data_IF_643388958010
#
_entry.id   IF_643388958010
#
_cell.length_a   1.000
_cell.length_b   1.000
_cell.length_c   1.000
_cell.angle_alpha   90.00
_cell.angle_beta   90.00
_cell.angle_gamma   90.00
#
_symmetry.space_group_name_H-M   'P 1'
#
loop_
_entity.id
_entity.type
_entity.pdbx_description
1 polymer ?
#
# COMPACT_ATOMS: atom_id res chain seq x y z
N UNK A 1 -20.73 6.79 2.43
CA UNK A 1 -19.99 7.09 1.63
C UNK A 1 -18.88 6.72 1.15
N UNK A 2 -17.39 7.54 1.62
CA UNK A 2 -16.14 6.91 1.89
C UNK A 2 -15.85 5.66 2.16
N UNK A 3 -16.42 5.46 3.74
CA UNK A 3 -15.98 4.40 4.56
C UNK A 3 -16.41 2.89 3.85
N UNK A 4 -18.14 3.35 3.17
CA UNK A 4 -18.42 2.08 2.91
C UNK A 4 -17.74 1.88 1.50
N UNK A 5 -16.98 2.80 0.77
CA UNK A 5 -16.28 2.05 -0.35
C UNK A 5 -14.87 1.63 0.11
N UNK A 6 -14.80 2.03 1.21
CA UNK A 6 -13.21 1.61 2.04
C UNK A 6 -13.70 0.00 1.97
N UNK A 7 -14.41 -0.38 2.69
CA UNK A 7 -15.01 -1.52 3.43
C UNK A 7 -15.24 -2.44 2.33
N UNK A 8 -15.74 -1.70 1.20
CA UNK A 8 -16.15 -2.84 0.11
C UNK A 8 -15.00 -3.45 -0.31
N UNK A 9 -13.86 -2.29 -1.12
CA UNK A 9 -12.91 -2.40 -1.83
C UNK A 9 -11.90 -3.31 -1.08
N UNK A 10 -11.95 -3.14 0.69
CA UNK A 10 -10.84 -4.11 1.34
C UNK A 10 -11.66 -5.63 1.51
N UNK A 11 -13.16 -5.72 1.51
CA UNK A 11 -13.64 -7.04 1.09
C UNK A 11 -13.26 -7.76 -0.04
N UNK A 12 -13.53 -6.69 -1.07
CA UNK A 12 -13.57 -7.56 -2.47
C UNK A 12 -11.82 -7.68 -2.67
N UNK A 13 -10.86 -7.39 -2.01
CA UNK A 13 -9.59 -7.96 -2.09
C UNK A 13 -9.32 -9.26 -1.25
N UNK A 14 -10.40 -9.23 -0.15
CA UNK A 14 -10.27 -10.62 0.57
C UNK A 14 -10.70 -11.83 -0.56
N UNK A 15 -12.09 -11.39 -1.09
CA UNK A 15 -12.36 -12.22 -2.05
C UNK A 15 -11.83 -13.11 -3.63
N UNK A 16 -11.13 -11.66 -3.59
CA UNK A 16 -10.04 -11.92 -5.24
C UNK A 16 -8.67 -12.69 -4.79
N UNK A 17 -8.46 -12.46 -3.50
CA UNK A 17 -6.91 -12.98 -2.90
C UNK A 17 -7.62 -14.63 -2.53
N UNK A 18 -8.29 -15.31 -2.00
CA UNK A 18 -8.97 -16.17 -2.01
C UNK A 18 -9.16 -16.92 -3.33
N UNK A 19 -9.48 -16.05 -3.97
CA UNK A 19 -9.95 -17.14 -5.47
C UNK A 19 -9.13 -16.92 -6.19
N UNK A 20 -7.35 -16.21 -6.16
CA UNK A 20 -6.64 -16.10 -6.65
C UNK A 20 -6.56 -15.21 -7.93
N UNK A 21 -7.58 -14.00 -7.85
CA UNK A 21 -7.79 -13.20 -9.13
C UNK A 21 -6.70 -12.69 -8.84
N UNK A 22 -5.65 -12.50 -9.10
CA UNK A 22 -4.43 -11.47 -8.79
C UNK A 22 -4.43 -10.02 -9.54
N UNK A 23 -5.69 -10.14 -10.78
CA UNK A 23 -5.58 -9.05 -11.34
C UNK A 23 -6.78 -7.81 -10.88
N UNK A 24 -7.68 -8.70 -10.18
CA UNK A 24 -8.74 -7.60 -10.05
C UNK A 24 -8.26 -7.02 -8.31
N UNK A 25 -7.50 -8.32 -7.80
CA UNK A 25 -7.40 -7.83 -6.34
C UNK A 25 -6.03 -6.56 -6.75
N UNK A 26 -5.16 -6.61 -7.68
CA UNK A 26 -4.23 -5.34 -7.64
C UNK A 26 -5.49 -3.74 -8.23
N UNK A 27 -5.91 -4.36 -9.01
CA UNK A 27 -7.15 -3.55 -9.07
C UNK A 27 -7.91 -2.48 -7.72
N UNK A 28 -8.23 -3.56 -6.59
CA UNK A 28 -9.16 -3.16 -5.82
C UNK A 28 -7.86 -2.07 -4.80
N UNK A 29 -6.64 -3.27 -4.40
CA UNK A 29 -5.40 -2.34 -3.93
C UNK A 29 -4.84 -1.43 -4.47
N UNK A 30 -4.92 -0.81 -5.75
CA UNK A 30 -4.73 0.44 -6.15
C UNK A 30 -5.69 1.14 -5.83
N UNK A 31 -7.64 1.36 -5.96
CA UNK A 31 -8.27 2.08 -5.58
C UNK A 31 -8.26 2.16 -3.92
N UNK A 32 -7.74 1.18 -3.30
CA UNK A 32 -7.74 1.48 -1.41
C UNK A 32 -6.74 2.20 -1.51
N UNK A 33 -5.62 2.40 -2.24
CA UNK A 33 -4.54 3.61 -1.63
C UNK A 33 -4.78 4.22 -2.08
N UNK A 34 -5.58 5.13 -3.06
CA UNK A 34 -5.75 6.03 -4.02
C UNK A 34 -6.74 6.83 -2.67
N UNK A 35 -7.45 5.58 -2.01
CA UNK A 35 -8.75 5.70 -1.34
C UNK A 35 -7.85 6.90 0.03
N UNK A 36 -7.19 5.80 0.54
CA UNK A 36 -6.10 6.61 1.68
C UNK A 36 -5.51 7.64 1.11
N UNK A 37 -4.70 8.28 0.14
CA UNK A 37 -4.22 9.40 0.05
C UNK A 37 -4.69 10.01 -0.21
N UNK A 38 -6.53 9.87 -0.79
CA UNK A 38 -7.38 11.52 -1.30
C UNK A 38 -7.45 11.58 0.32
N UNK A 39 -8.24 10.50 1.02
CA UNK A 39 -9.23 10.54 2.03
C UNK A 39 -8.52 11.21 3.68
N UNK A 40 -7.41 9.94 3.52
CA UNK A 40 -6.83 9.84 4.77
C UNK A 40 -5.45 10.42 4.88
N UNK A 41 -5.42 11.91 3.83
CA UNK A 41 -4.07 12.53 3.86
C UNK A 41 -3.03 12.78 5.16
N UNK A 42 -3.99 13.08 5.87
CA UNK A 42 -3.67 13.72 7.55
C UNK A 42 -3.22 12.79 8.36
N UNK A 43 -3.39 11.54 7.50
CA UNK A 43 -2.99 10.38 8.80
C UNK A 43 -1.57 9.52 8.10
N UNK A 44 -0.98 10.13 7.18
CA UNK A 44 0.05 9.69 6.31
C UNK A 44 1.27 10.65 6.61
N UNK A 45 2.24 10.39 7.11
CA UNK A 45 3.11 10.92 7.62
C UNK A 45 3.63 11.72 5.92
N UNK A 46 4.32 13.24 6.03
CA UNK A 46 4.07 14.15 4.85
C UNK A 46 5.46 13.35 3.97
N UNK A 47 6.39 12.96 4.47
CA UNK A 47 7.64 12.08 3.55
C UNK A 47 7.27 11.12 2.73
N UNK A 48 5.90 10.87 2.96
CA UNK A 48 5.42 9.26 2.15
C UNK A 48 4.41 9.90 1.60
N UNK A 49 3.94 10.83 1.40
CA UNK A 49 3.18 11.45 0.02
C UNK A 49 3.50 11.35 -1.17
N UNK A 50 4.89 11.77 -1.48
CA UNK A 50 5.22 11.62 -3.11
C UNK A 50 5.51 10.47 -3.69
N UNK A 51 6.17 9.95 -2.43
CA UNK A 51 6.24 8.14 -2.21
C UNK A 51 4.96 7.39 -2.71
N UNK A 52 3.72 7.69 -1.98
CA UNK A 52 2.80 6.79 -1.89
C UNK A 52 2.03 7.10 -3.56
N UNK A 53 2.37 8.46 -3.86
CA UNK A 53 1.54 8.92 -5.35
C UNK A 53 2.68 8.27 -6.27
N UNK A 54 3.83 8.20 -6.32
CA UNK A 54 4.50 7.36 -6.98
C UNK A 54 4.18 6.35 -7.41
N UNK A 55 3.95 5.05 -6.31
CA UNK A 55 3.49 4.02 -6.42
C UNK A 55 2.19 3.87 -7.35
N UNK A 56 1.48 4.30 -7.08
CA UNK A 56 -0.08 4.97 -8.12
C UNK A 56 0.30 4.87 -8.95
N UNK A 57 0.84 5.93 -9.31
CA UNK A 57 1.07 6.88 -10.97
C UNK A 57 2.02 5.47 -11.89
N UNK A 58 2.55 5.41 -11.39
CA UNK A 58 3.74 4.21 -12.06
C UNK A 58 3.46 2.81 -12.10
N UNK A 59 2.05 2.17 -11.45
CA UNK A 59 1.72 1.05 -10.68
C UNK A 59 3.18 0.08 -10.18
N UNK A 60 4.00 0.86 -9.67
CA UNK A 60 4.76 -0.15 -8.88
C UNK A 60 4.93 -0.76 -7.20
N UNK A 61 3.80 -0.46 -6.96
CA UNK A 61 3.56 -0.80 -5.79
C UNK A 61 2.27 -0.21 -5.44
N UNK A 62 1.52 -0.75 -4.28
CA UNK A 62 -0.08 -0.08 -3.62
C UNK A 62 0.43 0.30 -2.31
N UNK A 63 0.58 0.98 -1.30
CA UNK A 63 0.79 1.39 0.06
C UNK A 63 -0.73 1.56 0.62
N UNK A 64 -1.19 0.40 2.21
CA UNK A 64 -1.85 1.21 2.94
C UNK A 64 -1.04 0.91 4.10
N UNK A 65 -1.74 1.83 5.47
CA UNK A 65 -1.45 2.02 6.84
C UNK A 65 -1.80 0.61 7.23
N UNK A 66 -0.73 -0.02 8.23
CA UNK A 66 -0.55 -0.89 8.72
C UNK A 66 -0.16 -0.18 10.46
N UNK A 67 -2.06 -0.58 11.70
CA UNK A 67 -1.14 -0.73 12.98
C UNK A 67 -2.43 0.20 13.02
N UNK A 68 -2.38 0.39 14.50
CA UNK A 68 -3.25 1.43 15.36
C UNK A 68 -2.88 2.92 15.82
N UNK A 69 -1.00 3.32 15.60
CA UNK A 69 -0.86 4.66 16.08
C UNK A 69 0.08 4.97 16.62
N UNK A 70 1.02 4.17 16.74
CA UNK A 70 2.34 4.41 17.40
C UNK A 70 3.35 4.06 17.31
N UNK A 71 3.75 4.52 15.86
CA UNK A 71 4.80 4.37 15.18
C UNK A 71 4.80 2.88 14.10
N UNK A 72 3.80 3.01 13.59
CA UNK A 72 3.50 1.74 12.94
C UNK A 72 4.21 1.55 11.39
N UNK A 73 3.90 0.29 10.19
CA UNK A 73 4.68 -0.09 9.25
C UNK A 73 3.53 0.62 8.12
N UNK A 74 3.91 0.97 7.17
CA UNK A 74 3.00 1.22 5.67
C UNK A 74 3.85 -0.10 4.87
N UNK A 75 1.99 -0.94 4.76
CA UNK A 75 2.12 -2.81 3.80
C UNK A 75 2.25 -2.01 2.58
N UNK A 76 2.81 -2.54 1.95
CA UNK A 76 3.07 -2.10 0.15
C UNK A 76 2.86 -4.02 -0.16
N UNK A 77 2.04 -3.49 -1.33
CA UNK A 77 1.73 -4.40 -2.59
C UNK A 77 2.25 -4.02 -4.05
N UNK A 78 2.94 -5.37 -4.23
CA UNK A 78 3.29 -5.19 -5.60
C UNK A 78 3.44 -6.35 -6.74
N UNK A 79 2.89 -6.54 -8.02
CA UNK A 79 3.15 -7.34 -8.69
C UNK A 79 4.84 -7.79 -9.89
N UNK A 80 5.67 -6.96 -9.35
CA UNK A 80 6.99 -6.51 -9.96
C UNK A 80 7.72 -6.09 -8.58
N UNK A 81 8.35 -7.31 -8.14
CA UNK A 81 9.61 -7.45 -7.08
C UNK A 81 10.56 -6.50 -7.49
N UNK A 82 10.87 -6.96 -8.31
CA UNK A 82 12.61 -5.77 -9.34
C UNK A 82 12.56 -4.21 -9.26
N UNK A 83 10.68 -4.11 -9.67
CA UNK A 83 10.31 -2.77 -10.15
C UNK A 83 10.04 -1.49 -8.98
N UNK A 84 9.29 -2.81 -7.90
CA UNK A 84 9.30 -2.14 -6.52
C UNK A 84 10.46 -1.79 -6.03
N UNK A 85 11.49 -2.90 -5.87
CA UNK A 85 13.23 -2.41 -5.10
C UNK A 85 13.96 -1.32 -5.98
N UNK A 86 13.63 -1.01 -6.96
CA UNK A 86 14.55 0.10 -8.04
C UNK A 86 14.02 1.11 -7.42
N UNK A 87 12.25 1.81 -7.59
CA UNK A 87 11.85 2.71 -7.01
C UNK A 87 12.01 2.92 -5.17
N UNK A 88 12.36 1.57 -4.96
CA UNK A 88 12.12 2.24 -3.18
C UNK A 88 13.53 1.65 -2.49
N UNK A 89 14.56 1.52 -3.11
CA UNK A 89 15.94 1.62 -2.99
C UNK A 89 16.71 2.13 -1.79
N UNK A 90 15.96 3.52 -1.69
CA UNK A 90 16.38 4.55 -0.60
C UNK A 90 15.38 4.30 0.42
N UNK A 91 14.88 3.62 1.03
CA UNK A 91 13.94 3.36 1.49
C UNK A 91 14.07 1.79 2.59
N UNK A 92 13.98 1.94 3.78
CA UNK A 92 14.05 0.84 4.60
C UNK A 92 12.77 -0.12 4.24
N UNK A 93 12.65 -1.23 3.77
CA UNK A 93 12.06 -2.53 3.43
C UNK A 93 12.47 -3.42 4.16
N UNK A 94 11.10 -3.99 4.95
CA UNK A 94 11.38 -5.22 5.66
C UNK A 94 10.27 -6.69 4.24
N UNK A 95 10.92 -7.11 3.56
CA UNK A 95 10.49 -8.36 2.82
C UNK A 95 9.86 -9.42 3.76
N UNK A 96 8.55 -9.67 3.67
CA UNK A 96 7.13 -10.49 3.85
C UNK A 96 7.35 -11.21 2.64
N UNK A 97 5.79 -11.99 2.49
CA UNK A 97 5.45 -13.11 1.21
C UNK A 97 5.63 -12.53 -0.33
N UNK A 98 5.41 -12.90 -0.95
CA UNK A 98 6.31 -12.88 -2.15
C UNK A 98 5.77 -11.58 -2.68
N UNK A 99 4.61 -11.05 -2.37
CA UNK A 99 4.40 -9.74 -3.27
C UNK A 99 3.83 -8.61 -2.27
N UNK A 100 4.41 -8.79 -0.81
CA UNK A 100 4.21 -7.86 0.08
C UNK A 100 5.39 -7.42 1.08
N UNK A 101 5.36 -6.37 1.37
CA UNK A 101 6.81 -6.02 1.95
C UNK A 101 5.86 -4.31 2.92
N UNK A 102 7.24 -4.29 4.22
CA UNK A 102 6.79 -3.44 5.21
C UNK A 102 7.81 -2.53 4.61
N UNK A 103 7.21 -1.35 4.60
CA UNK A 103 7.99 0.10 5.09
C UNK A 103 8.36 0.64 5.96
N UNK A 104 9.12 0.78 6.44
CA UNK A 104 9.74 1.23 8.07
C UNK A 104 9.69 3.10 7.98
N UNK A 105 8.87 3.50 8.90
CA UNK A 105 9.24 4.61 9.04
C UNK A 105 10.37 5.20 9.40
N UNK A 106 11.27 6.56 8.70
CA UNK A 106 12.47 6.76 9.14
C UNK A 106 12.87 7.28 11.06
N UNK A 107 12.12 7.89 11.30
CA UNK A 107 11.84 8.06 12.75
C UNK A 107 12.09 6.92 13.98
N UNK A 108 12.18 6.00 13.58
CA UNK A 108 12.36 4.81 14.24
C UNK A 108 13.69 4.22 14.61
N UNK A 109 14.86 5.24 14.51
CA UNK A 109 16.27 5.14 14.88
C UNK A 109 16.68 5.25 15.99
#
# INVERSE_FOLDING_TARGET
MVKEKFISYSDNCVEHFLNGDLKSLFGDLKRLSNTVLTHFKPMIPKQFHDLWKTGIDTNAYYLKLCGSGGGGYILGFTEDISKARDVLKDHRLKWSYFLIFLLCPLEKA
#
